data_IF_026252971009
#
_entry.id   IF_026252971009
#
_cell.length_a   1.000
_cell.length_b   1.000
_cell.length_c   1.000
_cell.angle_alpha   90.00
_cell.angle_beta   90.00
_cell.angle_gamma   90.00
#
_symmetry.space_group_name_H-M   'P 1'
#
loop_
_entity.id
_entity.type
_entity.pdbx_description
1 polymer ?
#
# COMPACT_ATOMS: atom_id res chain seq x y z
N UNK A 1 29.71 -31.32 34.32
CA UNK A 1 29.28 -31.28 32.69
C UNK A 1 27.91 -30.55 32.67
N UNK A 2 28.23 -29.41 32.06
CA UNK A 2 26.89 -28.96 32.03
C UNK A 2 27.63 -27.26 30.78
N UNK A 3 29.04 -27.33 30.83
CA UNK A 3 29.19 -26.06 29.55
C UNK A 3 28.78 -26.12 28.50
N UNK A 4 28.67 -27.55 27.74
CA UNK A 4 28.44 -27.80 26.55
C UNK A 4 27.60 -27.07 25.81
N UNK A 5 26.09 -27.20 26.41
CA UNK A 5 24.79 -26.94 26.52
C UNK A 5 24.58 -25.67 26.17
N UNK A 6 25.23 -24.63 27.20
CA UNK A 6 24.55 -23.33 26.78
C UNK A 6 26.18 -22.39 25.69
N UNK A 7 27.20 -23.24 25.47
CA UNK A 7 27.86 -23.11 24.29
C UNK A 7 26.87 -23.34 22.74
N UNK A 8 26.68 -24.23 23.06
CA UNK A 8 25.75 -24.20 21.72
C UNK A 8 24.52 -23.55 21.34
N UNK A 9 23.68 -23.43 22.29
CA UNK A 9 22.54 -22.60 22.30
C UNK A 9 22.61 -20.81 22.10
N UNK A 10 23.87 -20.73 22.64
CA UNK A 10 24.63 -19.60 22.27
C UNK A 10 24.75 -19.46 20.73
N UNK A 11 25.56 -20.31 20.33
CA UNK A 11 26.18 -20.29 18.57
C UNK A 11 24.68 -20.59 17.85
N UNK A 12 24.01 -21.20 18.52
CA UNK A 12 22.63 -21.18 17.24
C UNK A 12 21.76 -19.87 17.32
N UNK A 13 21.88 -19.09 18.52
CA UNK A 13 21.17 -17.97 19.02
C UNK A 13 22.02 -17.09 17.84
N UNK A 14 23.17 -17.23 17.96
CA UNK A 14 24.56 -16.42 16.80
C UNK A 14 23.72 -16.38 15.66
N UNK A 15 24.01 -17.62 15.11
CA UNK A 15 23.58 -17.92 13.67
C UNK A 15 22.41 -17.63 13.04
N UNK A 16 21.17 -17.45 13.98
CA UNK A 16 19.79 -17.10 13.60
C UNK A 16 19.85 -15.74 13.67
N UNK A 17 20.83 -14.33 13.86
CA UNK A 17 20.92 -13.05 12.72
C UNK A 17 20.18 -12.57 13.64
N UNK A 18 19.52 -12.40 15.12
CA UNK A 18 18.67 -12.01 15.45
C UNK A 18 18.97 -10.38 15.90
N UNK A 19 20.15 -10.26 15.90
CA UNK A 19 20.73 -8.67 16.32
C UNK A 19 20.39 -7.96 14.86
N UNK A 20 20.75 -8.41 13.62
CA UNK A 20 20.30 -7.78 12.77
C UNK A 20 18.95 -7.55 11.82
N UNK A 21 18.13 -8.74 12.74
CA UNK A 21 16.58 -8.02 12.48
C UNK A 21 15.85 -7.34 13.59
N UNK A 22 16.58 -7.01 14.37
CA UNK A 22 16.86 -5.99 15.78
C UNK A 22 16.92 -4.49 15.22
N UNK A 23 18.44 -4.12 14.40
CA UNK A 23 18.53 -3.47 13.72
C UNK A 23 18.29 -2.87 12.42
N UNK A 24 17.54 -3.80 12.01
CA UNK A 24 16.84 -3.46 10.55
C UNK A 24 15.18 -3.81 10.26
N UNK A 25 14.85 -2.52 10.68
CA UNK A 25 13.44 -2.49 10.54
C UNK A 25 12.83 -3.44 9.31
N UNK A 26 12.07 -4.55 9.35
CA UNK A 26 11.52 -4.95 8.59
C UNK A 26 11.02 -4.42 7.49
N UNK A 27 10.69 -4.68 6.05
CA UNK A 27 10.62 -3.99 4.95
C UNK A 27 9.39 -3.92 4.94
N UNK A 28 8.53 -2.45 4.68
CA UNK A 28 7.22 -2.21 5.03
C UNK A 28 6.51 -2.38 5.96
N UNK A 29 7.66 -1.67 7.41
CA UNK A 29 7.31 -1.06 8.19
C UNK A 29 6.77 0.82 8.65
N UNK A 30 7.45 1.16 7.19
CA UNK A 30 7.57 2.32 7.36
C UNK A 30 6.51 3.10 6.63
N UNK A 31 5.77 2.04 5.74
CA UNK A 31 4.53 2.36 4.86
C UNK A 31 3.32 1.97 5.93
N UNK A 32 3.65 0.93 7.05
CA UNK A 32 2.91 0.21 7.76
C UNK A 32 2.36 1.94 8.92
N UNK A 33 3.53 2.39 9.38
CA UNK A 33 3.41 3.28 10.06
C UNK A 33 2.88 4.30 9.97
N UNK A 34 2.96 5.00 8.30
CA UNK A 34 2.05 5.61 7.63
C UNK A 34 0.70 5.36 7.35
N UNK A 35 0.58 4.40 7.26
CA UNK A 35 -1.06 3.89 7.32
C UNK A 35 -1.82 4.37 8.37
N UNK A 36 -1.05 3.60 9.55
CA UNK A 36 -1.61 4.34 10.79
C UNK A 36 -1.75 5.60 11.01
N UNK A 37 -0.95 6.13 10.76
CA UNK A 37 -0.94 7.43 11.24
C UNK A 37 -2.29 7.76 10.41
N UNK A 38 -2.54 7.76 8.62
CA UNK A 38 -4.02 7.68 8.03
C UNK A 38 -5.26 7.39 8.88
N UNK A 39 -5.27 6.19 9.62
CA UNK A 39 -5.94 5.78 10.18
C UNK A 39 -6.53 6.65 11.42
N UNK A 40 -5.25 7.49 12.11
CA UNK A 40 -5.81 8.18 12.82
C UNK A 40 -6.38 9.53 12.91
N UNK A 41 -6.50 9.98 11.03
CA UNK A 41 -7.00 11.07 11.12
C UNK A 41 -8.51 10.23 10.36
N UNK A 42 -8.49 9.58 10.51
CA UNK A 42 -10.41 9.04 9.91
C UNK A 42 -10.79 8.37 11.29
N UNK A 43 -10.22 8.44 12.49
CA UNK A 43 -10.57 8.61 13.83
C UNK A 43 -10.88 9.62 14.31
N UNK A 44 -10.36 10.82 14.03
CA UNK A 44 -10.22 12.11 14.76
C UNK A 44 -11.57 13.02 14.29
N UNK A 45 -11.95 13.18 15.49
CA UNK A 45 -13.36 13.94 15.50
C UNK A 45 -13.26 15.93 14.75
N UNK A 46 -11.75 15.77 14.29
CA UNK A 46 -11.11 16.96 13.69
C UNK A 46 -11.74 16.90 12.37
N UNK A 47 -11.80 15.59 11.94
CA UNK A 47 -11.32 15.37 10.28
C UNK A 47 -13.08 14.97 10.29
N UNK A 48 -13.99 15.09 11.59
CA UNK A 48 -15.57 14.54 10.90
C UNK A 48 -16.11 15.03 9.58
N UNK A 49 -15.84 16.26 10.14
CA UNK A 49 -16.70 17.49 9.07
C UNK A 49 -16.31 17.04 7.20
N UNK A 50 -15.58 16.09 7.13
CA UNK A 50 -15.10 15.79 5.72
C UNK A 50 -15.98 14.56 5.33
N UNK A 51 -16.79 14.75 4.34
CA UNK A 51 -17.41 13.70 4.01
C UNK A 51 -16.28 12.79 2.64
N UNK A 52 -15.28 12.96 2.59
CA UNK A 52 -14.52 11.92 1.48
C UNK A 52 -13.08 12.28 2.08
N UNK A 53 -12.05 11.18 2.12
CA UNK A 53 -10.90 11.15 2.17
C UNK A 53 -10.27 11.27 0.77
N UNK A 54 -9.48 11.27 0.00
CA UNK A 54 -8.71 10.74 -1.12
C UNK A 54 -6.92 10.63 -0.29
N UNK A 55 -6.84 9.34 -0.74
CA UNK A 55 -5.52 9.27 -1.05
C UNK A 55 -4.45 9.10 -2.10
N UNK A 56 -3.76 10.12 -2.29
CA UNK A 56 -3.16 10.66 -3.46
C UNK A 56 -1.58 9.12 -3.17
N UNK A 57 -1.85 8.20 -3.74
CA UNK A 57 -0.64 6.86 -3.36
C UNK A 57 0.63 7.27 -4.47
N UNK A 58 1.61 6.56 -3.60
CA UNK A 58 2.84 6.40 -4.09
C UNK A 58 2.90 5.59 -5.63
N UNK A 59 3.55 5.78 -6.67
CA UNK A 59 3.55 4.29 -8.04
C UNK A 59 3.05 2.81 -7.32
N UNK A 60 2.19 2.21 -8.30
CA UNK A 60 2.05 1.08 -8.19
C UNK A 60 2.66 -0.21 -7.40
N UNK A 61 4.14 -0.20 -7.32
CA UNK A 61 4.81 -1.21 -6.83
C UNK A 61 5.02 -0.68 -5.30
N UNK A 62 4.77 0.78 -4.70
CA UNK A 62 4.63 0.51 -3.53
C UNK A 62 2.74 0.78 -2.73
N UNK A 63 2.01 0.94 -3.62
CA UNK A 63 0.41 0.94 -3.36
C UNK A 63 0.18 -0.56 -3.21
N UNK A 64 0.88 -1.95 -3.77
CA UNK A 64 0.85 -3.14 -3.74
C UNK A 64 1.34 -3.62 -2.40
N UNK A 65 2.52 -2.89 -2.08
CA UNK A 65 3.33 -3.44 -0.76
C UNK A 65 2.22 -2.78 0.43
N UNK A 66 1.68 -2.04 0.22
CA UNK A 66 1.31 -1.72 1.03
C UNK A 66 0.00 -2.27 1.48
N UNK A 67 -0.84 -2.69 0.64
CA UNK A 67 -2.23 -3.74 0.67
C UNK A 67 -2.09 -5.14 0.98
N UNK A 68 -0.31 -5.57 0.74
CA UNK A 68 -0.11 -7.18 1.25
C UNK A 68 0.50 -6.77 2.75
N UNK A 69 1.08 -5.62 3.13
CA UNK A 69 1.80 -5.53 4.20
C UNK A 69 0.81 -6.10 5.31
N UNK A 70 -0.76 -6.12 5.70
CA UNK A 70 -1.46 -6.92 7.02
C UNK A 70 -0.95 -8.27 6.82
N UNK A 71 -1.00 -8.69 5.95
CA UNK A 71 -0.80 -10.52 5.87
C UNK A 71 0.53 -10.78 6.10
N UNK A 72 1.50 -9.79 5.61
CA UNK A 72 2.91 -10.06 6.10
C UNK A 72 3.37 -10.02 7.59
N UNK A 73 2.72 -8.96 8.11
CA UNK A 73 2.88 -8.36 9.14
C UNK A 73 2.36 -9.35 10.26
N UNK A 74 1.27 -9.59 9.97
CA UNK A 74 0.10 -10.56 10.73
C UNK A 74 1.47 -11.88 10.80
N UNK A 75 1.70 -12.65 9.41
CA UNK A 75 2.53 -13.52 9.93
C UNK A 75 4.02 -12.88 9.79
N UNK A 76 4.86 -11.82 10.09
CA UNK A 76 5.77 -11.68 10.59
C UNK A 76 5.95 -12.08 12.77
N UNK A 77 4.44 -10.89 12.72
CA UNK A 77 4.47 -10.03 14.37
C UNK A 77 4.25 -12.18 15.41
N UNK A 78 3.41 -12.99 13.81
CA UNK A 78 2.67 -13.96 14.84
C UNK A 78 4.23 -15.06 14.98
N UNK A 79 4.92 -15.29 13.95
CA UNK A 79 6.52 -15.72 14.12
C UNK A 79 7.64 -15.26 15.39
N UNK A 80 7.28 -13.37 15.83
CA UNK A 80 7.95 -12.83 16.46
C UNK A 80 7.73 -13.34 17.56
N UNK A 81 5.95 -13.17 18.11
CA UNK A 81 5.74 -13.95 19.05
C UNK A 81 5.27 -14.68 19.86
N UNK A 82 5.75 -16.06 18.35
CA UNK A 82 5.61 -17.32 18.77
C UNK A 82 7.54 -17.74 19.66
N UNK A 83 8.41 -17.21 19.16
CA UNK A 83 9.69 -17.01 18.74
C UNK A 83 9.90 -16.60 20.65
N UNK A 84 9.17 -15.09 20.94
CA UNK A 84 9.53 -14.99 22.19
C UNK A 84 8.34 -15.58 23.45
N UNK A 85 7.35 -16.16 23.16
CA UNK A 85 6.72 -17.40 24.25
C UNK A 85 7.88 -18.48 24.00
N UNK A 86 8.44 -18.71 23.20
CA UNK A 86 10.11 -20.08 23.42
C UNK A 86 10.89 -19.02 24.20
N UNK A 87 11.58 -18.31 24.14
CA UNK A 87 12.59 -17.73 25.03
C UNK A 87 12.18 -17.37 25.82
N UNK A 88 11.01 -17.16 26.26
CA UNK A 88 10.57 -16.64 27.42
C UNK A 88 10.16 -17.91 28.72
N UNK A 89 9.71 -18.53 27.98
CA UNK A 89 9.41 -20.46 28.63
C UNK A 89 11.19 -20.92 28.98
N UNK A 90 11.96 -20.66 28.33
CA UNK A 90 13.16 -21.25 28.14
C UNK A 90 13.89 -20.27 29.44
N UNK A 91 13.72 -18.95 29.36
CA UNK A 91 14.35 -18.24 30.32
C UNK A 91 13.88 -18.22 31.92
N UNK A 92 12.49 -18.44 31.72
CA UNK A 92 11.39 -18.76 32.45
C UNK A 92 11.95 -19.87 33.73
N UNK A 93 12.34 -20.95 32.86
CA UNK A 93 12.81 -22.36 33.74
C UNK A 93 14.09 -22.20 34.11
N UNK A 94 14.95 -21.48 33.67
CA UNK A 94 16.61 -20.53 34.13
C UNK A 94 16.55 -19.76 35.17
N UNK A 95 15.41 -19.13 34.76
CA UNK A 95 15.02 -17.82 36.20
C UNK A 95 14.51 -18.41 37.35
N UNK A 96 14.25 -19.20 37.63
CA UNK A 96 13.86 -19.89 38.52
C UNK A 96 15.21 -20.61 39.69
N UNK A 97 16.25 -20.37 38.82
CA UNK A 97 17.48 -20.84 39.28
C UNK A 97 18.52 -19.29 39.62
N UNK A 98 18.23 -18.52 39.26
CA UNK A 98 18.83 -16.94 39.12
C UNK A 98 18.06 -15.57 39.09
N UNK A 99 18.08 -15.73 40.46
CA UNK A 99 17.03 -14.72 41.50
C UNK A 99 17.25 -12.83 40.95
N UNK A 100 17.27 -12.31 39.90
CA UNK A 100 16.76 -11.18 39.78
C UNK A 100 16.52 -10.24 38.43
N UNK A 101 15.66 -8.98 38.53
CA UNK A 101 15.36 -8.05 37.87
C UNK A 101 14.44 -8.32 37.45
N UNK A 102 13.29 -7.23 37.59
CA UNK A 102 12.12 -7.26 36.17
C UNK A 102 12.16 -6.75 35.06
N UNK A 103 11.83 -7.37 33.87
CA UNK A 103 12.02 -6.81 32.39
C UNK A 103 10.77 -5.78 31.99
N UNK A 104 11.12 -4.57 31.74
CA UNK A 104 10.75 -3.82 30.50
C UNK A 104 9.80 -3.95 29.53
N UNK A 105 9.92 -5.32 29.30
CA UNK A 105 9.65 -6.18 28.08
C UNK A 105 7.91 -6.04 27.61
N UNK A 106 7.14 -5.43 28.36
CA UNK A 106 6.02 -5.46 27.89
C UNK A 106 5.37 -4.08 27.07
N UNK A 107 6.12 -3.08 27.00
CA UNK A 107 5.77 -2.19 26.26
C UNK A 107 6.11 -2.24 24.57
N UNK A 108 7.00 -2.99 24.28
CA UNK A 108 6.91 -3.32 22.62
C UNK A 108 6.36 -4.17 22.30
N UNK A 109 6.05 -5.05 23.10
CA UNK A 109 5.11 -6.35 22.50
C UNK A 109 3.75 -5.67 22.13
N UNK A 110 2.93 -4.68 23.31
CA UNK A 110 2.09 -4.07 23.11
C UNK A 110 1.78 -3.30 22.03
N UNK A 111 2.91 -2.73 21.33
CA UNK A 111 2.98 -1.43 20.71
C UNK A 111 2.83 -2.38 19.02
N UNK A 112 3.49 -3.29 19.34
CA UNK A 112 3.12 -4.66 18.00
C UNK A 112 1.69 -5.04 18.12
N UNK A 113 1.23 -5.24 19.03
CA UNK A 113 0.15 -5.96 19.09
C UNK A 113 -1.34 -5.06 18.60
N UNK A 114 -1.03 -3.68 19.18
CA UNK A 114 -1.39 -2.59 18.73
C UNK A 114 -1.20 -2.37 16.78
N UNK A 115 -0.23 -2.05 16.50
CA UNK A 115 0.05 -2.10 15.40
C UNK A 115 -0.93 -3.18 14.51
N UNK A 116 -1.10 -4.21 14.79
CA UNK A 116 -1.16 -5.46 14.04
C UNK A 116 -3.33 -4.95 14.01
N UNK A 117 -3.36 -5.05 14.77
CA UNK A 117 -4.88 -4.42 15.25
C UNK A 117 -5.21 -3.17 14.27
N UNK A 118 -4.23 -2.24 13.90
CA UNK A 118 -4.76 -1.05 13.19
C UNK A 118 -4.68 -1.74 11.50
N UNK A 119 -3.66 -2.39 11.43
CA UNK A 119 -3.21 -3.19 9.85
C UNK A 119 -4.59 -4.08 9.83
N UNK A 120 -4.78 -4.60 10.34
CA UNK A 120 -6.10 -5.39 9.93
C UNK A 120 -7.22 -4.54 10.12
N UNK A 121 -7.52 -3.36 10.59
CA UNK A 121 -8.43 -2.38 10.61
C UNK A 121 -8.42 -1.57 8.89
N UNK A 122 -7.14 -1.19 8.29
CA UNK A 122 -7.11 -0.76 7.28
C UNK A 122 -7.41 -1.82 6.45
N UNK A 123 -6.55 -3.37 6.44
CA UNK A 123 -6.96 -3.64 5.26
C UNK A 123 -8.58 -4.28 5.24
N UNK A 124 -9.48 -4.04 6.05
CA UNK A 124 -10.88 -4.33 6.27
C UNK A 124 -11.40 -3.00 5.60
N UNK A 125 -11.10 -2.18 5.70
CA UNK A 125 -11.12 -0.67 5.28
C UNK A 125 -11.26 -0.72 3.54
N UNK A 126 -9.30 -1.40 3.35
CA UNK A 126 -9.94 -1.23 1.70
C UNK A 126 -10.77 -2.42 0.84
N UNK A 127 -10.86 -3.15 2.28
CA UNK A 127 -11.39 -4.26 0.98
C UNK A 127 -13.21 -3.95 1.18
N UNK A 128 -13.80 -2.87 1.98
CA UNK A 128 -15.24 -2.31 2.10
C UNK A 128 -15.74 -1.37 0.85
N UNK A 129 -15.73 -2.78 -0.42
CA UNK A 129 -16.36 -1.86 -1.52
C UNK A 129 -17.48 -0.77 -1.26
N UNK A 130 -18.40 -0.67 0.17
CA UNK A 130 -19.15 0.60 0.15
C UNK A 130 -18.45 1.66 0.36
N UNK A 131 -17.10 1.78 1.43
CA UNK A 131 -17.08 2.72 1.74
C UNK A 131 -15.70 3.15 0.96
N UNK A 132 -15.14 2.62 0.09
CA UNK A 132 -13.89 2.71 -0.03
C UNK A 132 -14.16 2.15 -1.81
N UNK A 133 -13.19 3.17 -2.78
CA UNK A 133 -12.78 2.75 -3.98
C UNK A 133 -11.56 3.36 -4.30
N UNK A 134 -11.08 2.12 -5.21
CA UNK A 134 -9.21 2.31 -6.07
C UNK A 134 -9.98 2.86 -7.15
N UNK A 135 -9.55 3.37 -7.29
CA UNK A 135 -9.21 4.46 -8.91
C UNK A 135 -7.89 4.61 -9.32
N UNK A 136 -7.69 3.59 -10.93
CA UNK A 136 -6.54 3.88 -11.17
C UNK A 136 -6.32 4.88 -11.91
N UNK A 137 -5.66 5.77 -12.13
CA UNK A 137 -5.02 6.50 -13.27
C UNK A 137 -3.80 6.36 -13.73
N UNK A 138 -4.00 6.58 -15.54
CA UNK A 138 -2.56 5.96 -16.03
C UNK A 138 -2.81 7.45 -17.25
N UNK A 139 -1.61 6.86 -18.16
CA UNK A 139 -1.81 7.86 -19.43
C UNK A 139 -1.55 6.94 -20.47
N UNK A 140 -2.13 7.56 -21.88
CA UNK A 140 -2.09 6.30 -23.18
C UNK A 140 -0.92 6.23 -23.61
N UNK A 141 -0.24 5.68 -22.90
CA UNK A 141 1.19 5.06 -23.34
C UNK A 141 0.89 3.19 -22.70
N UNK A 142 1.40 2.30 -23.97
CA UNK A 142 1.72 0.83 -24.11
C UNK A 142 2.22 0.60 -22.48
N UNK A 143 2.83 1.50 -22.31
CA UNK A 143 3.60 0.72 -20.89
C UNK A 143 2.66 0.93 -19.81
N UNK A 144 2.39 2.16 -19.52
CA UNK A 144 1.26 2.66 -18.50
C UNK A 144 0.19 1.91 -18.60
N UNK A 145 -0.67 1.62 -19.69
CA UNK A 145 -1.61 0.76 -19.92
C UNK A 145 -1.43 -0.90 -19.21
N UNK A 146 -0.25 -1.13 -19.59
CA UNK A 146 0.37 -2.81 -19.19
C UNK A 146 0.62 -2.50 -18.01
N UNK A 147 1.15 -1.60 -17.13
CA UNK A 147 1.35 -1.86 -15.54
C UNK A 147 0.16 -1.41 -14.95
N UNK A 148 -1.17 -0.58 -15.82
CA UNK A 148 -2.39 -0.52 -14.93
C UNK A 148 -3.18 -1.86 -15.16
N UNK A 149 -3.36 -2.61 -16.43
CA UNK A 149 -3.49 -3.75 -16.42
C UNK A 149 -3.40 -4.52 -14.54
N UNK A 150 -1.60 -5.05 -15.34
CA UNK A 150 -0.97 -5.60 -13.68
C UNK A 150 -1.23 -5.31 -11.94
N UNK A 151 -1.59 -3.44 -12.51
CA UNK A 151 -2.35 -3.42 -10.95
C UNK A 151 -3.84 -4.00 -11.04
N UNK A 152 -4.50 -3.73 -11.95
CA UNK A 152 -5.74 -4.17 -11.75
C UNK A 152 -6.19 -5.56 -11.72
N UNK A 153 -5.26 -6.37 -11.97
CA UNK A 153 -5.27 -7.80 -11.57
C UNK A 153 -4.81 -8.14 -10.04
N UNK A 154 -4.18 -7.34 -9.80
CA UNK A 154 -3.01 -7.06 -8.27
C UNK A 154 -4.29 -7.34 -7.58
N UNK A 155 -4.62 -6.12 -7.51
CA UNK A 155 -5.96 -5.39 -6.73
C UNK A 155 -7.28 -6.14 -6.81
N UNK A 156 -7.34 -6.60 -7.73
CA UNK A 156 -8.58 -7.43 -7.50
C UNK A 156 -8.54 -8.95 -6.98
N UNK A 157 -6.86 -9.33 -6.92
CA UNK A 157 -6.37 -10.54 -6.39
C UNK A 157 -6.62 -10.27 -4.73
N UNK A 158 -6.04 -8.75 -4.34
CA UNK A 158 -6.11 -8.31 -2.83
C UNK A 158 -7.93 -8.28 -2.65
N UNK A 159 -8.68 -8.36 -3.61
CA UNK A 159 -10.33 -8.52 -3.07
C UNK A 159 -10.73 -6.99 -2.68
N UNK A 160 -9.40 -6.00 -3.51
CA UNK A 160 -9.79 -4.23 -3.45
C UNK A 160 -10.74 -4.10 -4.58
N UNK A 161 -11.73 -3.28 -4.55
CA UNK A 161 -12.56 -2.68 -5.30
C UNK A 161 -12.46 -1.87 -6.34
N UNK A 162 -12.12 -2.33 -7.98
CA UNK A 162 -11.71 -1.32 -8.83
C UNK A 162 -12.77 -0.71 -9.54
N UNK A 163 -13.51 -0.03 -9.81
CA UNK A 163 -14.65 0.29 -10.87
C UNK A 163 -14.24 1.19 -11.83
N UNK A 164 -13.07 2.16 -11.81
CA UNK A 164 -13.08 3.21 -12.83
C UNK A 164 -11.17 3.05 -12.81
N UNK A 165 -11.59 3.90 -14.41
CA UNK A 165 -9.83 3.71 -14.90
C UNK A 165 -10.02 5.00 -15.63
N UNK A 166 -9.35 5.97 -14.77
CA UNK A 166 -8.78 7.70 -15.86
C UNK A 166 -7.64 7.68 -16.69
N UNK A 167 -7.69 8.12 -17.56
CA UNK A 167 -6.18 8.35 -18.66
C UNK A 167 -6.73 9.21 -18.78
N UNK A 168 -5.29 9.63 -18.38
CA UNK A 168 -4.97 11.12 -18.30
C UNK A 168 -4.17 11.48 -19.68
N UNK A 169 -3.75 13.21 -19.56
CA UNK A 169 -3.41 13.43 -20.77
C UNK A 169 -3.48 13.21 -22.00
N UNK A 170 -4.63 12.36 -22.40
CA UNK A 170 -5.71 12.72 -24.00
C UNK A 170 -5.22 14.17 -24.48
N UNK A 171 -4.59 14.09 -25.52
CA UNK A 171 -4.47 15.29 -26.57
C UNK A 171 -5.89 15.46 -27.15
N UNK A 172 -6.54 16.72 -27.52
CA UNK A 172 -7.48 16.81 -27.81
C UNK A 172 -7.23 17.20 -29.38
N UNK A 173 -8.60 17.18 -29.60
CA UNK A 173 -9.17 17.08 -31.02
C UNK A 173 -8.57 18.46 -31.60
N UNK A 174 -6.84 18.46 -32.38
CA UNK A 174 -6.63 19.96 -33.17
C UNK A 174 -6.45 19.36 -34.66
N UNK A 175 -7.24 20.95 -35.41
CA UNK A 175 -6.80 20.66 -36.77
C UNK A 175 -5.12 21.18 -37.43
N UNK A 176 -4.42 21.18 -36.03
CA UNK A 176 -3.18 21.50 -36.32
C UNK A 176 -2.24 20.27 -37.60
N UNK A 177 -1.23 21.00 -38.28
CA UNK A 177 -0.93 19.98 -39.56
C UNK A 177 0.62 19.44 -38.98
N UNK A 178 0.63 19.57 -37.26
CA UNK A 178 1.93 19.31 -36.96
C UNK A 178 2.33 17.71 -36.76
N UNK A 179 3.30 17.37 -37.52
CA UNK A 179 3.55 15.86 -37.56
C UNK A 179 3.52 15.70 -36.13
N UNK A 180 4.30 15.88 -35.00
CA UNK A 180 4.56 15.20 -33.53
C UNK A 180 3.21 15.14 -33.24
N UNK A 181 2.26 16.23 -32.96
CA UNK A 181 0.81 16.18 -32.33
C UNK A 181 -0.31 14.82 -33.40
N UNK A 182 0.15 15.10 -34.67
CA UNK A 182 -0.83 13.77 -34.90
C UNK A 182 0.04 12.24 -34.78
N UNK A 183 0.83 12.21 -34.96
CA UNK A 183 1.73 11.15 -34.53
C UNK A 183 1.28 11.06 -32.52
N UNK A 184 1.38 11.35 -32.46
CA UNK A 184 1.15 11.38 -30.59
C UNK A 184 -0.17 11.18 -30.62
N UNK A 185 -1.39 11.30 -31.21
CA UNK A 185 -2.37 11.20 -30.89
C UNK A 185 -2.82 9.73 -31.81
N UNK A 186 -2.66 9.15 -32.90
CA UNK A 186 -2.04 7.98 -33.58
C UNK A 186 -1.89 6.80 -32.45
N UNK A 187 -0.81 7.04 -31.87
CA UNK A 187 -0.68 6.13 -30.63
C UNK A 187 -1.59 5.99 -29.19
N UNK A 188 -1.74 7.54 -28.86
CA UNK A 188 -3.00 7.35 -28.33
C UNK A 188 -4.09 6.93 -28.13
N UNK A 189 -4.43 6.70 -29.29
CA UNK A 189 -5.92 6.29 -30.18
C UNK A 189 -5.79 4.73 -30.15
N UNK A 190 -4.70 4.13 -30.51
CA UNK A 190 -3.61 2.80 -30.60
C UNK A 190 -3.91 2.35 -29.09
N UNK A 191 -3.45 3.23 -28.15
CA UNK A 191 -3.54 2.57 -26.52
C UNK A 191 -5.10 2.51 -25.63
N UNK A 192 -5.83 3.47 -26.33
CA UNK A 192 -6.80 3.44 -25.94
C UNK A 192 -7.81 2.26 -26.41
N UNK A 193 -7.55 1.47 -27.96
CA UNK A 193 -7.93 0.34 -28.02
C UNK A 193 -7.92 -0.35 -27.37
N UNK A 194 -6.04 -0.74 -27.21
CA UNK A 194 -5.62 -1.49 -25.97
C UNK A 194 -6.13 -1.74 -24.81
N UNK A 195 -6.58 -0.80 -24.23
CA UNK A 195 -7.60 -0.43 -23.02
C UNK A 195 -9.46 -1.64 -23.04
N UNK A 196 -9.89 -1.46 -24.38
CA UNK A 196 -11.11 -1.80 -24.35
C UNK A 196 -11.11 -3.05 -24.62
N UNK A 197 -9.63 -4.10 -24.99
CA UNK A 197 -9.47 -5.19 -25.59
C UNK A 197 -8.76 -6.04 -24.57
N UNK A 198 -8.16 -5.04 -22.88
CA UNK A 198 -7.51 -5.81 -22.28
C UNK A 198 -8.82 -6.66 -21.34
N UNK A 199 -8.08 -7.67 -20.33
CA UNK A 199 -9.31 -8.79 -20.06
C UNK A 199 -9.51 -7.95 -18.22
N UNK A 200 -8.69 -7.10 -18.14
CA UNK A 200 -8.44 -6.80 -16.80
C UNK A 200 -9.09 -5.65 -16.99
N UNK A 201 -8.74 -4.59 -17.74
CA UNK A 201 -9.21 -3.23 -18.20
C UNK A 201 -10.85 -2.73 -18.72
N UNK A 202 -11.01 -3.72 -19.33
CA UNK A 202 -11.97 -3.47 -20.28
C UNK A 202 -13.52 -3.23 -19.50
N UNK A 203 -14.02 -3.83 -18.57
CA UNK A 203 -14.87 -3.94 -17.55
C UNK A 203 -14.70 -2.51 -16.79
N UNK A 204 -14.02 -1.69 -16.82
CA UNK A 204 -13.97 -0.53 -15.98
C UNK A 204 -14.20 0.78 -16.63
N UNK A 205 -15.04 1.63 -15.43
CA UNK A 205 -15.70 3.11 -16.31
C UNK A 205 -14.39 3.68 -17.03
N UNK A 206 -14.27 3.70 -17.86
CA UNK A 206 -13.39 5.00 -18.60
C UNK A 206 -13.30 6.07 -18.53
N UNK A 207 -12.88 7.11 -18.25
CA UNK A 207 -13.05 8.16 -18.10
C UNK A 207 -11.40 8.89 -18.56
N UNK A 208 -12.03 9.32 -19.69
CA UNK A 208 -10.61 10.53 -20.51
C UNK A 208 -10.90 11.71 -19.56
N UNK A 209 -9.25 12.12 -19.34
CA UNK A 209 -9.00 13.49 -19.21
C UNK A 209 -8.01 14.18 -19.81
N UNK A 210 -8.84 15.66 -20.10
CA UNK A 210 -7.73 15.97 -21.77
C UNK A 210 -6.41 16.78 -21.09
N UNK A 211 -5.56 16.58 -22.12
CA UNK A 211 -4.21 17.21 -21.71
C UNK A 211 -4.83 18.96 -21.81
N UNK A 212 -4.92 19.75 -20.80
CA UNK A 212 -4.58 21.20 -21.33
C UNK A 212 -3.69 22.26 -21.08
N UNK A 213 -3.66 22.72 -21.63
CA UNK A 213 -2.39 23.95 -21.68
C UNK A 213 -2.53 25.19 -20.78
N UNK A 214 -3.10 24.75 -19.77
CA UNK A 214 -2.73 25.71 -18.93
C UNK A 214 -2.61 24.62 -17.18
N UNK A 215 -1.60 25.40 -16.51
CA UNK A 215 -1.61 24.68 -14.95
C UNK A 215 -2.70 24.23 -14.19
N UNK A 216 -3.01 22.91 -13.81
CA UNK A 216 -4.30 23.04 -12.77
C UNK A 216 -4.12 23.37 -11.38
N UNK A 217 -4.30 24.84 -11.22
CA UNK A 217 -3.77 24.54 -9.60
C UNK A 217 -5.43 25.44 -8.78
N UNK A 218 -5.66 24.72 -7.47
CA UNK A 218 -6.29 25.29 -6.58
C UNK A 218 -7.28 24.97 -6.70
N UNK A 219 -8.51 25.07 -6.17
CA UNK A 219 -9.71 25.04 -6.53
C UNK A 219 -10.92 25.48 -7.44
N UNK A 220 -10.32 27.00 -8.13
CA UNK A 220 -11.00 27.01 -9.46
C UNK A 220 -10.50 26.26 -10.64
N UNK A 221 -9.34 25.89 -10.68
CA UNK A 221 -8.39 24.76 -11.50
C UNK A 221 -8.98 23.85 -11.45
N UNK A 222 -9.29 23.15 -10.38
CA UNK A 222 -9.59 21.78 -10.12
C UNK A 222 -11.23 21.45 -10.27
N UNK A 223 -12.16 22.82 -10.27
CA UNK A 223 -13.18 23.08 -10.13
C UNK A 223 -13.56 23.17 -12.23
N UNK A 224 -12.26 23.56 -12.80
CA UNK A 224 -12.72 23.85 -14.23
C UNK A 224 -12.36 22.32 -14.88
N UNK A 225 -11.21 21.66 -14.60
CA UNK A 225 -10.69 20.16 -14.99
C UNK A 225 -11.93 19.14 -14.85
N UNK A 226 -12.75 19.41 -13.19
CA UNK A 226 -13.81 18.32 -12.86
C UNK A 226 -14.88 19.04 -13.67
N UNK A 227 -15.23 20.06 -14.35
CA UNK A 227 -16.85 20.26 -15.46
C UNK A 227 -16.15 19.86 -16.89
N UNK A 228 -14.78 19.37 -17.28
CA UNK A 228 -14.05 18.85 -18.21
C UNK A 228 -14.26 17.61 -18.10
N UNK A 229 -14.25 16.48 -17.67
CA UNK A 229 -13.86 15.37 -17.30
C UNK A 229 -14.96 14.62 -16.66
N UNK A 230 -15.93 15.33 -15.66
CA UNK A 230 -17.14 14.37 -15.46
C UNK A 230 -18.67 14.83 -15.79
N UNK A 231 -18.37 14.91 -16.94
CA UNK A 231 -19.97 15.50 -17.79
C UNK A 231 -21.02 14.35 -17.72
#
# INVERSE_FOLDING_TARGET
MDSMGLGMLAEQLGELKLGELLDTPPPGLDEAIAISKVMQFLESKEYSAFSRIVFDTAPTGHTLRLLSLPDFLDASIGKMMKLKKKITSATSALKSMFNKGEPQQDDASDKLEQLRERMAKVRDLFRDSETTEFIIVTIPTVMAINESSRLCASLKKETVSVRKLIVNQILPPSTSECKFCVMRRKDQMRALETITKDPELASLKIIQAPLVDVEIRGVAGLKFMGDMVWK
#
